data_IF_711734914884
#
_entry.id   IF_711734914884
#
_cell.length_a   1.000
_cell.length_b   1.000
_cell.length_c   1.000
_cell.angle_alpha   90.00
_cell.angle_beta   90.00
_cell.angle_gamma   90.00
#
_symmetry.space_group_name_H-M   'P 1'
#
loop_
_entity.id
_entity.type
_entity.pdbx_description
1 polymer ?
#
# COMPACT_ATOMS: atom_id res chain seq x y z
N UNK A 1 41.56 65.28 -19.14
CA UNK A 1 41.12 64.52 -18.21
C UNK A 1 39.67 64.15 -18.66
N UNK A 2 39.53 62.60 -18.92
CA UNK A 2 38.54 61.79 -19.78
C UNK A 2 37.32 61.99 -18.27
N UNK A 3 36.33 62.78 -18.70
CA UNK A 3 35.01 62.24 -17.85
C UNK A 3 34.47 61.34 -17.13
N UNK A 4 34.47 61.21 -15.99
CA UNK A 4 34.14 60.07 -15.28
C UNK A 4 32.56 59.82 -15.83
N UNK A 5 31.87 59.52 -16.19
CA UNK A 5 30.48 59.00 -16.57
C UNK A 5 30.08 58.48 -15.62
N UNK A 6 29.51 58.58 -14.51
CA UNK A 6 29.32 57.52 -13.27
C UNK A 6 28.07 57.13 -13.81
N UNK A 7 27.61 55.80 -14.22
CA UNK A 7 26.65 54.72 -14.75
C UNK A 7 25.48 55.29 -13.88
N UNK A 8 24.41 55.70 -14.22
CA UNK A 8 23.46 56.17 -13.79
C UNK A 8 22.92 54.70 -12.44
N UNK A 9 22.92 55.19 -11.23
CA UNK A 9 22.24 54.08 -10.71
C UNK A 9 21.04 53.14 -11.07
N UNK A 10 21.51 51.99 -10.96
CA UNK A 10 20.89 50.98 -11.40
C UNK A 10 19.23 51.11 -10.36
N UNK A 11 18.06 51.23 -10.97
CA UNK A 11 16.83 51.62 -10.15
C UNK A 11 16.10 49.87 -10.36
N UNK A 12 15.79 49.07 -9.39
CA UNK A 12 14.50 48.07 -10.02
C UNK A 12 13.46 48.80 -10.83
N UNK A 13 12.86 47.48 -10.99
CA UNK A 13 11.80 47.96 -11.97
C UNK A 13 10.70 47.95 -10.74
N UNK A 14 9.14 48.66 -10.62
CA UNK A 14 8.45 48.61 -9.52
C UNK A 14 7.88 47.27 -9.10
N UNK A 15 7.24 46.71 -8.54
CA UNK A 15 5.94 45.31 -8.27
C UNK A 15 5.40 45.52 -8.65
N UNK A 16 4.91 44.63 -9.40
CA UNK A 16 3.07 44.21 -10.42
C UNK A 16 2.52 44.58 -8.93
N UNK A 17 2.24 44.30 -8.28
CA UNK A 17 1.31 44.43 -6.96
C UNK A 17 2.10 45.59 -5.42
N UNK A 18 1.18 45.78 -4.95
CA UNK A 18 1.69 46.88 -3.58
C UNK A 18 2.27 45.30 -2.49
N UNK A 19 3.49 45.30 -1.95
CA UNK A 19 4.33 44.21 -1.25
C UNK A 19 3.04 44.47 0.04
N UNK A 20 2.55 42.72 0.69
CA UNK A 20 2.15 42.42 1.13
C UNK A 20 0.60 42.28 0.66
N UNK A 21 0.68 42.32 -1.04
CA UNK A 21 -0.87 41.85 -1.38
C UNK A 21 -1.03 40.71 -1.47
N UNK A 22 -1.77 39.54 -1.40
CA UNK A 22 -2.08 38.49 -1.51
C UNK A 22 -3.11 38.43 -3.14
N UNK A 23 -2.04 36.71 -3.52
CA UNK A 23 -1.98 36.88 -4.80
C UNK A 23 -2.28 34.65 -5.18
N UNK A 24 -2.95 34.59 -6.26
CA UNK A 24 -3.15 33.16 -6.38
C UNK A 24 -1.90 32.30 -5.68
N UNK A 25 -1.62 31.34 -5.50
CA UNK A 25 -0.32 30.37 -4.93
C UNK A 25 -0.52 29.36 -6.00
N UNK A 26 0.72 28.68 -5.70
CA UNK A 26 0.74 27.32 -6.29
C UNK A 26 -0.18 25.82 -5.44
N UNK A 27 -0.94 25.37 -6.64
CA UNK A 27 -1.43 24.51 -6.50
C UNK A 27 -1.21 23.14 -5.29
N UNK A 28 0.51 22.75 -6.09
CA UNK A 28 0.72 21.82 -5.40
C UNK A 28 1.24 21.58 -4.11
N UNK A 29 0.62 20.00 -3.44
CA UNK A 29 0.71 20.32 -1.49
C UNK A 29 1.35 18.69 -1.70
N UNK A 30 2.12 18.43 -0.67
CA UNK A 30 3.15 17.63 -0.35
C UNK A 30 1.97 16.67 0.42
N UNK A 31 2.27 15.26 0.62
CA UNK A 31 1.84 14.36 1.83
C UNK A 31 2.40 14.71 3.20
N UNK A 32 3.26 15.37 3.09
CA UNK A 32 3.81 16.22 4.49
C UNK A 32 2.85 17.27 4.61
N UNK A 33 2.83 18.17 4.01
CA UNK A 33 1.67 19.21 4.26
C UNK A 33 0.41 18.85 4.45
N UNK A 34 -0.26 17.96 3.73
CA UNK A 34 -1.70 17.12 3.36
C UNK A 34 -1.64 17.04 5.25
N UNK A 35 -0.92 16.18 5.77
CA UNK A 35 -0.68 15.88 7.62
C UNK A 35 -0.67 16.33 8.36
N UNK A 36 0.32 17.76 8.03
CA UNK A 36 0.25 18.64 9.00
C UNK A 36 -0.99 19.40 9.01
N UNK A 37 -1.76 19.84 7.99
CA UNK A 37 -2.65 20.71 7.99
C UNK A 37 -3.53 19.75 8.49
N UNK A 38 -4.08 18.36 9.19
CA UNK A 38 -4.91 17.70 9.57
C UNK A 38 -4.75 18.07 10.54
N UNK A 39 -3.39 17.68 11.20
CA UNK A 39 -3.03 17.88 12.69
C UNK A 39 -2.98 19.10 13.45
N UNK A 40 -2.77 19.84 12.49
CA UNK A 40 -3.32 21.57 13.09
C UNK A 40 -4.69 21.35 12.87
N UNK A 41 -5.41 21.41 11.87
CA UNK A 41 -6.84 21.30 11.97
C UNK A 41 -7.07 20.61 13.02
N UNK A 42 -7.52 19.57 13.29
CA UNK A 42 -7.91 18.62 14.77
C UNK A 42 -7.11 19.58 16.31
N UNK A 43 -6.15 19.93 16.38
CA UNK A 43 -5.68 20.94 16.94
C UNK A 43 -6.67 22.45 17.34
N UNK A 44 -7.56 22.94 16.58
CA UNK A 44 -8.04 23.88 16.92
C UNK A 44 -7.69 25.26 15.65
N UNK A 45 -6.57 25.19 15.10
CA UNK A 45 -5.60 26.09 14.02
C UNK A 45 -6.52 26.62 13.26
N UNK A 46 -6.79 27.89 12.91
CA UNK A 46 -7.72 28.07 11.93
C UNK A 46 -6.86 28.73 10.69
N UNK A 47 -6.63 27.65 10.23
CA UNK A 47 -5.92 27.92 8.29
C UNK A 47 -6.33 28.42 7.46
N UNK A 48 -6.45 29.18 6.60
CA UNK A 48 -6.75 29.32 5.17
C UNK A 48 -6.81 27.99 4.41
N UNK A 49 -8.11 27.97 3.83
CA UNK A 49 -8.18 26.97 2.92
C UNK A 49 -7.55 26.99 1.58
N UNK A 50 -7.48 27.93 0.42
CA UNK A 50 -6.17 28.02 -0.17
C UNK A 50 -5.33 28.38 0.15
N UNK A 51 -4.27 28.11 -1.37
CA UNK A 51 -3.18 28.55 -0.88
C UNK A 51 -2.69 30.11 -2.01
N UNK A 52 -2.68 30.88 -1.02
CA UNK A 52 -2.02 32.22 -1.54
C UNK A 52 -0.28 32.42 -1.63
N UNK A 53 0.08 33.19 -2.76
CA UNK A 53 1.07 33.56 -2.52
C UNK A 53 0.94 35.40 -2.01
N UNK A 54 2.29 35.83 -1.57
CA UNK A 54 2.44 37.48 -0.64
C UNK A 54 3.25 38.03 -1.97
N UNK A 55 2.95 39.09 -2.64
CA UNK A 55 3.66 39.71 -3.16
C UNK A 55 5.03 40.47 -1.77
N UNK A 56 5.91 39.77 -2.19
CA UNK A 56 7.26 40.54 -1.54
C UNK A 56 7.68 41.93 -2.16
N UNK A 57 8.77 42.35 -1.22
CA UNK A 57 10.04 43.15 -1.54
C UNK A 57 10.88 42.97 -2.23
N UNK A 58 12.02 43.63 -3.16
CA UNK A 58 12.79 43.04 -3.59
C UNK A 58 13.79 42.34 -3.66
N UNK A 59 14.00 41.45 -4.03
CA UNK A 59 15.40 40.11 -3.76
C UNK A 59 16.66 40.41 -4.97
N UNK A 60 17.30 41.20 -4.25
CA UNK A 60 18.81 41.03 -4.69
C UNK A 60 19.54 40.14 -5.01
N UNK A 61 19.37 39.14 -5.11
CA UNK A 61 20.08 37.75 -4.96
C UNK A 61 19.63 37.27 -6.76
N UNK A 62 17.83 37.29 -6.46
CA UNK A 62 17.54 37.13 -7.86
C UNK A 62 17.16 37.95 -8.60
N UNK A 63 17.28 39.28 -8.12
CA UNK A 63 16.77 40.29 -9.36
C UNK A 63 15.93 40.74 -9.74
N UNK A 64 14.68 40.37 -8.60
CA UNK A 64 12.93 40.43 -8.88
C UNK A 64 12.15 40.92 -7.65
N UNK A 65 10.71 40.91 -7.97
CA UNK A 65 10.12 41.28 -6.71
C UNK A 65 9.59 39.69 -6.75
N UNK A 66 9.67 38.75 -5.73
CA UNK A 66 8.95 37.80 -5.69
C UNK A 66 7.80 37.38 -5.33
N UNK A 67 6.56 36.67 -5.56
CA UNK A 67 5.79 35.97 -5.06
C UNK A 67 5.99 34.93 -4.61
N UNK A 68 6.12 35.16 -2.86
CA UNK A 68 6.40 33.99 -2.24
C UNK A 68 5.34 32.93 -2.00
N UNK A 69 4.81 31.66 -1.97
CA UNK A 69 3.83 30.84 -1.32
C UNK A 69 3.77 30.04 -0.53
N UNK A 70 3.37 30.56 0.89
CA UNK A 70 3.95 29.67 2.04
C UNK A 70 2.90 28.46 2.11
N UNK A 71 3.26 27.61 2.98
CA UNK A 71 2.38 26.32 2.79
C UNK A 71 1.23 26.34 3.68
N UNK A 72 1.05 27.24 4.40
CA UNK A 72 -0.29 27.25 5.18
C UNK A 72 -0.23 28.94 5.58
N UNK A 73 -1.56 29.67 5.46
CA UNK A 73 -1.79 30.97 6.19
C UNK A 73 -2.75 31.19 7.22
N UNK A 74 -2.46 32.35 7.95
CA UNK A 74 -3.45 32.17 9.39
C UNK A 74 -4.04 34.29 8.59
N UNK A 75 -4.59 34.34 7.90
CA UNK A 75 -5.16 35.60 7.47
C UNK A 75 -5.10 36.69 8.40
N UNK A 76 -6.08 36.64 9.25
CA UNK A 76 -6.19 37.86 10.42
C UNK A 76 -5.39 38.35 11.28
N UNK A 77 -4.04 37.41 11.15
CA UNK A 77 -2.85 37.42 12.00
C UNK A 77 -1.74 37.66 11.17
N UNK A 78 -1.79 37.87 10.17
CA UNK A 78 -0.58 37.90 9.19
C UNK A 78 0.57 36.66 9.23
N UNK A 79 0.37 35.67 10.03
CA UNK A 79 0.96 34.14 10.17
C UNK A 79 1.31 33.62 8.97
N UNK A 80 2.18 33.35 7.86
CA UNK A 80 2.71 32.00 7.29
C UNK A 80 3.01 30.86 8.16
N UNK A 81 3.43 29.88 7.52
CA UNK A 81 3.81 28.30 8.10
C UNK A 81 4.66 28.01 6.95
N UNK A 82 5.61 27.25 7.28
CA UNK A 82 6.66 26.50 6.19
C UNK A 82 6.63 25.10 7.00
N UNK A 83 6.81 24.58 6.04
CA UNK A 83 7.57 23.18 6.05
C UNK A 83 8.42 22.27 5.58
N UNK A 84 9.43 22.43 6.64
CA UNK A 84 10.96 22.73 5.67
C UNK A 84 11.67 20.96 6.33
N UNK A 85 11.58 20.25 5.17
CA UNK A 85 12.03 18.70 5.51
C UNK A 85 13.29 18.81 5.28
N UNK A 86 14.78 18.19 6.22
CA UNK A 86 15.63 17.84 5.96
C UNK A 86 16.17 17.63 4.46
N UNK A 87 15.90 16.31 3.86
CA UNK A 87 16.07 16.12 2.48
C UNK A 87 16.22 17.10 1.38
N UNK A 88 15.17 18.10 1.55
CA UNK A 88 14.92 19.37 0.24
C UNK A 88 15.48 20.64 0.69
N UNK A 89 15.59 20.84 2.41
CA UNK A 89 16.34 22.60 2.74
C UNK A 89 17.38 22.17 3.70
N UNK A 90 18.37 21.29 3.66
CA UNK A 90 20.03 21.56 4.26
C UNK A 90 20.20 22.01 3.64
N UNK A 91 20.81 21.91 2.42
CA UNK A 91 21.48 23.57 1.40
C UNK A 91 20.89 24.41 0.93
N UNK A 92 19.64 24.68 1.40
CA UNK A 92 19.07 25.81 1.05
C UNK A 92 18.71 26.84 2.21
N UNK A 93 20.00 27.00 3.21
CA UNK A 93 19.47 27.75 4.30
C UNK A 93 19.85 29.30 4.41
N UNK A 94 20.02 29.52 3.33
CA UNK A 94 20.62 30.87 3.53
C UNK A 94 19.48 32.19 2.12
N UNK A 95 18.83 30.66 1.36
CA UNK A 95 17.44 30.89 0.39
C UNK A 95 16.60 31.26 1.19
N UNK A 96 16.19 30.47 2.45
CA UNK A 96 14.94 29.96 3.43
C UNK A 96 15.41 31.76 4.48
N UNK A 97 16.91 32.06 4.84
CA UNK A 97 16.89 33.43 5.53
C UNK A 97 16.32 34.53 4.73
N UNK A 98 16.97 34.28 3.51
CA UNK A 98 16.15 35.74 2.64
C UNK A 98 14.74 35.36 2.61
N UNK A 99 13.93 34.13 2.29
CA UNK A 99 12.76 34.19 2.33
C UNK A 99 11.78 35.34 3.42
N UNK A 100 12.42 34.00 4.58
CA UNK A 100 11.97 34.87 5.95
C UNK A 100 12.22 36.42 5.84
N UNK A 101 12.96 37.05 5.79
CA UNK A 101 13.57 38.41 5.62
C UNK A 101 12.28 39.32 4.61
N UNK A 102 12.00 38.57 3.75
CA UNK A 102 11.18 39.05 2.38
C UNK A 102 9.48 38.88 3.12
N UNK A 103 9.45 38.33 3.49
CA UNK A 103 8.15 38.30 4.20
C UNK A 103 7.68 39.02 5.50
N UNK A 104 8.97 38.90 6.30
CA UNK A 104 8.89 40.23 7.50
C UNK A 104 8.97 41.37 6.61
N UNK A 105 9.24 41.44 6.24
CA UNK A 105 9.43 42.93 5.47
C UNK A 105 8.09 43.52 4.77
N UNK A 106 7.11 42.47 4.10
CA UNK A 106 5.96 42.26 3.82
C UNK A 106 4.68 42.59 5.14
N UNK A 107 5.23 42.74 6.17
CA UNK A 107 4.54 42.53 7.36
C UNK A 107 3.50 41.20 7.86
N UNK A 108 4.39 39.86 8.20
CA UNK A 108 4.15 38.68 7.72
C UNK A 108 4.97 38.04 8.94
N UNK A 109 4.31 37.63 9.93
CA UNK A 109 5.50 36.62 11.11
C UNK A 109 5.65 34.95 9.89
N UNK A 110 7.07 34.74 9.86
CA UNK A 110 6.78 33.40 9.80
C UNK A 110 7.04 32.35 10.57
N UNK A 111 6.31 31.39 10.62
CA UNK A 111 6.23 30.17 11.74
C UNK A 111 7.23 28.59 10.89
N UNK A 112 8.65 28.20 11.11
CA UNK A 112 8.45 26.94 10.58
C UNK A 112 8.78 25.72 11.10
N UNK A 113 8.31 24.91 10.99
CA UNK A 113 8.72 23.49 10.96
C UNK A 113 9.78 23.10 10.52
N UNK A 114 10.56 23.07 11.20
CA UNK A 114 12.34 22.22 10.86
C UNK A 114 12.83 20.80 11.48
N UNK A 115 12.33 20.02 10.12
CA UNK A 115 12.39 18.42 10.40
C UNK A 115 13.95 17.94 10.08
N UNK A 116 14.45 17.10 10.54
CA UNK A 116 15.40 16.50 10.07
C UNK A 116 16.82 17.01 11.04
N UNK A 117 17.01 17.49 12.09
CA UNK A 117 18.00 18.17 12.75
C UNK A 117 18.74 19.75 11.47
N UNK A 118 17.57 20.36 10.64
CA UNK A 118 18.29 21.47 10.39
C UNK A 118 17.98 22.77 11.71
N UNK A 119 19.25 23.63 11.08
CA UNK A 119 19.09 24.69 11.91
C UNK A 119 17.86 25.81 12.43
N UNK A 120 17.67 26.13 13.50
CA UNK A 120 16.65 27.35 13.18
C UNK A 120 16.99 28.76 12.88
N UNK A 121 16.17 29.38 11.72
CA UNK A 121 16.49 30.69 11.48
C UNK A 121 15.41 31.79 11.35
N UNK A 122 14.52 31.40 12.06
CA UNK A 122 13.26 32.44 12.82
C UNK A 122 13.20 32.13 14.47
N UNK A 123 12.57 33.26 14.75
CA UNK A 123 12.15 33.57 16.21
C UNK A 123 11.15 32.27 16.37
N UNK A 124 10.06 31.87 15.90
CA UNK A 124 8.91 31.24 16.18
C UNK A 124 9.11 29.70 15.76
N UNK A 125 10.31 29.35 15.42
CA UNK A 125 10.58 27.72 14.91
C UNK A 125 10.79 26.51 15.48
N UNK A 126 10.30 26.10 15.21
CA UNK A 126 10.00 24.76 15.61
C UNK A 126 11.15 23.31 14.96
N UNK A 127 12.59 23.29 15.93
CA UNK A 127 13.25 22.50 15.46
C UNK A 127 12.98 21.23 15.75
N UNK A 128 13.14 19.82 14.85
CA UNK A 128 12.97 18.47 15.15
C UNK A 128 14.28 17.71 14.49
N UNK A 129 14.66 17.15 15.06
CA UNK A 129 15.61 15.67 14.84
C UNK A 129 15.32 14.81 13.98
N UNK A 130 13.85 14.30 14.10
CA UNK A 130 13.31 13.40 13.70
C UNK A 130 12.95 14.13 11.71
N UNK A 131 13.32 13.60 10.90
CA UNK A 131 12.88 13.81 9.57
C UNK A 131 11.62 13.73 8.98
N UNK A 132 10.84 13.53 9.94
CA UNK A 132 8.92 12.67 9.82
C UNK A 132 8.70 14.11 10.82
N UNK A 133 7.21 14.53 10.51
CA UNK A 133 5.93 14.50 11.82
C UNK A 133 6.17 14.08 12.96
N UNK A 134 6.59 14.21 13.77
CA UNK A 134 6.09 13.48 15.07
C UNK A 134 4.99 14.00 15.95
N UNK A 135 4.58 13.38 16.83
CA UNK A 135 3.85 13.36 17.80
C UNK A 135 3.90 14.25 18.52
N UNK A 136 4.94 14.73 18.92
CA UNK A 136 5.58 15.90 20.02
C UNK A 136 5.77 17.10 19.23
N UNK A 137 5.91 16.88 18.07
CA UNK A 137 6.55 18.32 17.02
C UNK A 137 4.64 19.02 16.84
N UNK A 138 3.75 18.41 17.05
CA UNK A 138 2.68 19.23 16.46
C UNK A 138 2.29 20.12 17.92
N UNK A 139 2.06 19.64 18.88
CA UNK A 139 1.86 20.96 19.70
C UNK A 139 2.99 21.65 20.11
N UNK A 140 4.64 21.71 20.20
CA UNK A 140 4.97 22.71 19.72
C UNK A 140 5.12 23.79 18.76
N UNK A 141 4.55 23.12 17.66
CA UNK A 141 4.06 23.91 16.26
C UNK A 141 2.52 24.81 16.88
N UNK A 142 1.49 24.26 17.52
CA UNK A 142 0.41 24.89 18.02
C UNK A 142 0.91 26.11 18.68
N UNK A 143 1.86 26.01 19.66
CA UNK A 143 2.58 26.83 20.73
C UNK A 143 2.55 27.61 19.66
N UNK A 144 3.74 27.74 19.09
CA UNK A 144 4.44 28.82 18.27
C UNK A 144 3.47 29.49 17.59
N UNK A 145 2.83 28.91 16.86
CA UNK A 145 1.82 29.77 16.32
C UNK A 145 1.03 30.33 16.96
N UNK A 146 0.73 29.59 18.13
CA UNK A 146 -0.18 30.73 19.20
C UNK A 146 0.54 31.69 19.90
N UNK A 147 1.77 31.98 19.81
CA UNK A 147 2.92 32.82 20.19
C UNK A 147 2.97 34.24 18.86
N UNK A 148 2.90 33.66 17.45
CA UNK A 148 2.99 34.33 16.56
C UNK A 148 1.66 34.91 16.07
N UNK A 149 0.50 34.30 16.62
CA UNK A 149 -0.61 35.24 16.45
C UNK A 149 -1.23 36.44 17.29
N UNK A 150 -0.60 35.76 18.24
CA UNK A 150 -0.71 37.01 19.63
C UNK A 150 0.42 37.77 19.77
N UNK A 151 1.49 37.74 19.09
CA UNK A 151 2.37 38.94 18.55
C UNK A 151 3.25 38.79 19.54
N UNK A 152 3.17 37.36 20.43
CA UNK A 152 4.39 37.13 21.51
C UNK A 152 5.44 37.30 21.13
N UNK A 153 7.14 37.72 22.04
CA UNK A 153 8.20 37.22 21.20
C UNK A 153 8.35 35.87 21.06
N UNK A 154 9.17 35.65 19.46
CA UNK A 154 9.65 34.43 19.48
C UNK A 154 10.16 33.39 20.07
N UNK A 155 10.45 31.93 20.44
CA UNK A 155 10.80 31.05 21.22
C UNK A 155 10.68 30.29 20.12
N UNK A 156 12.19 29.68 19.84
CA UNK A 156 12.59 28.49 19.63
C UNK A 156 12.25 27.29 20.14
N UNK A 157 11.89 26.42 19.62
CA UNK A 157 11.40 24.92 20.37
C UNK A 157 11.97 23.93 19.99
N UNK A 158 12.20 23.36 20.21
CA UNK A 158 13.19 22.07 20.35
C UNK A 158 12.48 20.72 20.73
N UNK A 159 12.31 19.48 19.67
CA UNK A 159 11.37 18.44 19.91
C UNK A 159 12.31 17.22 19.52
N UNK A 160 12.69 16.48 20.15
CA UNK A 160 13.39 15.18 20.39
C UNK A 160 12.28 14.08 19.59
N UNK A 161 12.99 13.31 18.93
CA UNK A 161 12.43 12.59 18.01
C UNK A 161 12.66 11.31 18.82
N UNK A 162 12.03 10.51 19.39
CA UNK A 162 12.46 9.23 19.79
C UNK A 162 12.86 8.58 18.91
N UNK A 163 13.82 7.90 19.21
CA UNK A 163 14.82 6.63 18.28
C UNK A 163 13.68 5.93 17.42
N UNK A 164 14.10 6.09 16.39
CA UNK A 164 12.82 4.42 15.20
C UNK A 164 13.39 3.35 16.21
N UNK A 165 12.43 2.59 16.66
CA UNK A 165 12.76 1.17 17.14
C UNK A 165 13.37 0.49 15.84
N UNK A 166 13.90 0.20 16.02
CA UNK A 166 14.72 -0.91 14.43
C UNK A 166 13.37 -1.34 14.28
N UNK A 167 12.82 -1.42 13.08
CA UNK A 167 11.77 -2.10 12.45
C UNK A 167 12.11 -3.34 11.89
N UNK A 168 11.75 -4.46 12.58
CA UNK A 168 12.03 -5.80 12.22
C UNK A 168 11.49 -6.10 10.95
N UNK A 169 12.10 -5.78 9.73
CA UNK A 169 12.26 -6.26 8.74
C UNK A 169 10.81 -7.62 8.54
N UNK A 170 9.69 -7.51 8.37
CA UNK A 170 8.95 -8.28 8.21
C UNK A 170 9.14 -9.51 7.09
N UNK A 171 9.02 -10.71 7.75
CA UNK A 171 9.67 -11.96 7.23
C UNK A 171 8.46 -12.62 5.73
N UNK A 172 7.30 -11.55 6.46
CA UNK A 172 6.22 -11.75 5.52
C UNK A 172 6.35 -11.13 4.09
N UNK A 173 6.50 -11.68 2.79
CA UNK A 173 6.56 -10.54 1.69
C UNK A 173 4.82 -10.21 1.19
N UNK A 174 5.14 -9.56 0.04
CA UNK A 174 3.58 -9.14 -0.54
C UNK A 174 2.42 -10.00 -1.08
N UNK A 175 1.26 -9.41 -0.33
CA UNK A 175 0.35 -11.22 -0.76
C UNK A 175 -0.22 -10.25 -2.12
N UNK A 176 -0.46 -11.12 -2.81
CA UNK A 176 -0.46 -10.79 -4.50
C UNK A 176 -1.73 -11.63 -5.04
N UNK A 177 -2.76 -11.32 -5.43
CA UNK A 177 -3.28 -12.12 -6.19
C UNK A 177 -2.85 -12.30 -6.97
N UNK A 178 -2.98 -14.37 -7.59
CA UNK A 178 -2.65 -14.85 -9.02
C UNK A 178 -3.35 -14.90 -10.18
N UNK A 179 -2.74 -14.35 -11.56
CA UNK A 179 -3.18 -13.70 -12.28
C UNK A 179 -4.04 -15.08 -13.59
N UNK A 180 -3.16 -16.14 -13.41
CA UNK A 180 -3.49 -17.52 -13.78
C UNK A 180 -4.45 -18.27 -12.69
N UNK A 181 -4.67 -18.28 -11.79
CA UNK A 181 -5.52 -18.99 -10.62
C UNK A 181 -6.10 -18.74 -9.56
N UNK A 182 -7.85 -18.82 -10.22
CA UNK A 182 -8.70 -18.04 -9.38
C UNK A 182 -8.87 -18.23 -8.13
N UNK A 183 -8.86 -16.93 -7.14
CA UNK A 183 -9.52 -17.37 -6.19
C UNK A 183 -7.95 -17.73 -5.47
N UNK A 184 -6.81 -17.37 -5.64
CA UNK A 184 -5.62 -17.50 -5.64
C UNK A 184 -4.61 -16.47 -4.98
N UNK A 185 -4.32 -16.38 -3.60
CA UNK A 185 -3.50 -14.95 -3.52
C UNK A 185 -1.42 -15.78 -2.88
N UNK A 186 -0.65 -15.33 -3.77
CA UNK A 186 0.87 -15.43 -3.26
C UNK A 186 1.13 -14.98 -1.93
N UNK A 187 1.98 -15.88 -1.57
CA UNK A 187 2.67 -15.06 -0.49
C UNK A 187 3.56 -15.87 -0.08
N UNK A 188 5.18 -14.65 0.03
CA UNK A 188 6.02 -15.37 0.66
C UNK A 188 6.35 -15.16 2.08
N UNK A 189 7.00 -16.44 2.84
CA UNK A 189 7.43 -16.56 3.99
C UNK A 189 9.15 -16.72 4.26
N UNK A 190 9.72 -15.56 4.41
CA UNK A 190 11.23 -16.20 5.20
C UNK A 190 11.39 -16.91 6.46
N UNK A 191 12.24 -17.77 6.55
CA UNK A 191 12.46 -18.56 7.67
C UNK A 191 13.39 -18.04 8.24
N UNK A 192 13.91 -18.87 9.50
CA UNK A 192 14.84 -17.70 10.22
C UNK A 192 16.48 -18.14 9.72
N UNK A 193 16.71 -19.23 9.06
CA UNK A 193 17.83 -19.40 8.32
C UNK A 193 17.73 -18.90 7.26
N UNK A 194 16.95 -18.07 6.57
CA UNK A 194 17.19 -17.54 5.39
C UNK A 194 16.38 -17.66 3.86
N UNK A 195 15.92 -19.59 4.48
CA UNK A 195 15.25 -19.87 3.36
C UNK A 195 13.36 -19.36 3.24
N UNK A 196 13.22 -19.09 1.59
CA UNK A 196 12.22 -18.31 1.45
C UNK A 196 10.87 -19.35 0.84
N UNK A 197 9.85 -19.74 1.21
CA UNK A 197 8.66 -20.62 1.23
C UNK A 197 8.07 -19.37 0.24
N UNK A 198 7.79 -19.90 -1.00
CA UNK A 198 6.22 -20.00 -2.12
C UNK A 198 5.30 -20.48 -0.68
N UNK A 199 4.49 -19.88 -0.75
CA UNK A 199 3.20 -20.02 0.21
C UNK A 199 1.83 -19.55 -0.82
N UNK A 200 0.67 -19.90 -1.06
CA UNK A 200 -0.57 -19.15 -0.92
C UNK A 200 -1.64 -19.41 -0.49
N UNK A 201 -2.21 -18.26 0.21
CA UNK A 201 -3.87 -18.75 0.83
C UNK A 201 -5.16 -18.91 -0.59
N UNK A 202 -5.34 -19.94 -0.40
CA UNK A 202 -6.48 -20.16 -1.31
C UNK A 202 -8.19 -20.17 -0.87
N UNK A 203 -9.22 -20.32 -1.84
CA UNK A 203 -10.35 -20.03 -1.80
C UNK A 203 -11.09 -19.16 -0.66
N UNK A 204 -10.56 -17.89 -1.05
CA UNK A 204 -10.81 -16.15 -0.38
C UNK A 204 -10.41 -16.14 0.77
N UNK A 205 -9.23 -16.96 1.56
CA UNK A 205 -8.70 -17.07 2.81
C UNK A 205 -8.66 -18.41 4.09
N UNK A 206 -9.70 -18.93 2.87
CA UNK A 206 -9.75 -20.90 4.09
C UNK A 206 -8.81 -21.24 4.41
N UNK A 207 -7.64 -21.44 2.64
CA UNK A 207 -6.61 -22.33 3.45
C UNK A 207 -5.52 -21.81 2.86
N UNK A 208 -4.27 -22.07 3.68
CA UNK A 208 -3.08 -22.21 3.17
C UNK A 208 -2.64 -23.19 2.68
N UNK A 209 -2.04 -23.24 1.37
CA UNK A 209 -1.19 -24.04 0.27
C UNK A 209 0.25 -23.48 0.10
N UNK A 210 1.09 -24.45 -0.79
CA UNK A 210 2.60 -24.23 -1.02
C UNK A 210 2.75 -24.56 -2.60
N UNK A 211 3.52 -23.20 -2.90
CA UNK A 211 3.59 -23.14 -4.04
C UNK A 211 4.81 -24.72 -5.29
N UNK A 212 3.80 -25.04 -5.78
CA UNK A 212 4.73 -26.12 -6.57
C UNK A 212 4.59 -26.22 -8.02
N UNK A 213 5.71 -25.53 -8.10
CA UNK A 213 6.40 -25.35 -9.43
C UNK A 213 5.04 -24.48 -10.31
N UNK A 214 4.03 -25.47 -10.94
CA UNK A 214 3.48 -25.28 -12.06
C UNK A 214 2.15 -25.78 -11.38
N UNK A 215 2.19 -26.48 -10.71
CA UNK A 215 0.92 -26.97 -9.99
C UNK A 215 0.44 -26.26 -8.87
N UNK A 216 -1.45 -26.59 -9.74
CA UNK A 216 -1.81 -25.72 -8.08
C UNK A 216 -1.61 -25.99 -6.71
N UNK A 217 -1.35 -24.93 -5.69
CA UNK A 217 -1.35 -24.66 -4.48
C UNK A 217 -1.60 -26.17 -3.55
N UNK A 218 -0.63 -26.70 -3.47
CA UNK A 218 -0.42 -28.42 -2.46
C UNK A 218 -0.98 -27.55 -0.80
N UNK A 219 -2.16 -28.34 0.09
CA UNK A 219 -2.92 -28.25 0.98
C UNK A 219 -2.01 -28.45 1.72
N UNK A 220 -1.70 -27.40 2.95
CA UNK A 220 -1.27 -27.52 3.93
C UNK A 220 -2.00 -26.97 5.09
N UNK A 221 -2.80 -26.15 5.50
CA UNK A 221 -4.12 -26.19 6.29
C UNK A 221 -4.95 -25.33 6.76
N UNK A 222 -5.61 -24.90 7.38
CA UNK A 222 -6.77 -24.15 7.24
C UNK A 222 -6.49 -22.56 7.72
N UNK A 223 -7.05 -22.26 7.24
CA UNK A 223 -7.08 -20.45 7.72
C UNK A 223 -8.23 -19.81 7.59
N UNK A 224 -8.63 -19.18 8.66
CA UNK A 224 -9.39 -18.42 9.35
C UNK A 224 -9.57 -16.77 8.94
N UNK A 225 -9.51 -16.65 7.22
CA UNK A 225 -9.51 -15.22 6.89
C UNK A 225 -10.28 -15.18 5.85
N UNK A 226 -11.67 -15.50 6.20
CA UNK A 226 -12.78 -15.57 4.99
C UNK A 226 -13.87 -14.15 5.45
N UNK A 227 -13.61 -14.21 6.72
CA UNK A 227 -14.24 -12.88 7.36
C UNK A 227 -13.50 -11.65 7.81
N UNK A 228 -12.34 -11.90 7.40
CA UNK A 228 -11.13 -10.54 7.64
C UNK A 228 -10.70 -9.97 6.06
N UNK A 229 -11.18 -8.68 5.94
CA UNK A 229 -10.65 -8.03 4.81
C UNK A 229 -9.18 -8.21 4.16
N UNK A 230 -9.30 -8.33 3.28
CA UNK A 230 -7.77 -8.51 2.44
C UNK A 230 -6.78 -7.44 2.81
N UNK A 231 -6.79 -6.65 2.98
CA UNK A 231 -6.06 -5.48 3.59
C UNK A 231 -5.53 -6.05 5.12
N UNK A 232 -6.20 -6.99 5.47
CA UNK A 232 -5.85 -6.85 7.09
C UNK A 232 -5.39 -8.47 7.18
N UNK A 233 -5.15 -8.75 6.30
CA UNK A 233 -4.82 -9.91 6.63
C UNK A 233 -3.39 -10.39 6.53
N UNK A 234 -2.79 -9.31 6.65
CA UNK A 234 -1.07 -9.80 7.35
C UNK A 234 -1.00 -9.41 8.62
N UNK A 235 -1.95 -8.60 9.15
CA UNK A 235 -2.13 -8.71 10.60
C UNK A 235 -2.87 -10.27 11.33
N UNK A 236 -2.85 -10.91 10.59
CA UNK A 236 -3.31 -12.08 10.93
C UNK A 236 -2.64 -13.44 10.50
N UNK A 237 -1.83 -13.10 9.72
CA UNK A 237 -0.71 -14.34 8.51
C UNK A 237 0.71 -14.23 9.69
N UNK A 238 0.82 -13.36 9.66
CA UNK A 238 2.08 -12.68 10.17
C UNK A 238 2.54 -13.16 11.85
N UNK A 239 1.49 -13.32 12.33
CA UNK A 239 1.57 -13.79 14.08
C UNK A 239 1.47 -15.41 13.70
N UNK A 240 0.45 -15.77 12.89
CA UNK A 240 0.60 -17.28 12.61
C UNK A 240 1.80 -17.47 11.92
N UNK A 241 2.56 -17.57 11.51
CA UNK A 241 3.48 -17.90 10.56
C UNK A 241 5.04 -17.95 11.81
N UNK A 242 4.93 -17.02 12.61
CA UNK A 242 5.96 -16.53 13.55
C UNK A 242 6.11 -17.57 14.74
N UNK A 243 4.60 -18.52 14.58
CA UNK A 243 4.15 -19.56 15.63
C UNK A 243 4.77 -20.90 15.05
N UNK A 244 4.87 -21.40 13.60
CA UNK A 244 4.14 -22.70 12.78
C UNK A 244 6.18 -23.08 12.79
N UNK A 245 6.07 -23.98 13.01
CA UNK A 245 7.93 -24.62 12.56
C UNK A 245 8.11 -25.35 11.52
N UNK A 246 9.05 -25.03 10.84
CA UNK A 246 9.34 -25.18 9.14
C UNK A 246 8.32 -26.22 8.53
N UNK A 247 8.51 -27.58 9.42
CA UNK A 247 7.74 -28.70 9.16
C UNK A 247 6.33 -28.85 9.11
N UNK A 248 5.46 -27.59 9.47
CA UNK A 248 4.12 -26.78 9.84
C UNK A 248 3.70 -26.32 8.25
N UNK A 249 4.53 -25.97 7.22
CA UNK A 249 4.91 -25.42 5.62
C UNK A 249 4.73 -26.25 4.90
N UNK A 250 4.93 -27.45 5.07
CA UNK A 250 4.93 -28.30 4.68
C UNK A 250 3.15 -29.10 3.72
N UNK A 251 2.96 -29.45 2.81
CA UNK A 251 1.78 -29.88 2.40
C UNK A 251 1.86 -31.17 2.92
N UNK A 252 0.33 -31.12 3.27
CA UNK A 252 -0.35 -32.55 4.13
C UNK A 252 -0.80 -33.49 2.94
N UNK A 253 -1.50 -32.44 1.71
CA UNK A 253 -1.84 -33.26 0.70
C UNK A 253 -2.41 -32.49 -0.31
N UNK A 254 -2.87 -33.20 -1.47
CA UNK A 254 -3.33 -32.32 -2.63
C UNK A 254 -4.25 -31.29 -2.79
N UNK A 255 -5.37 -31.64 -1.84
CA UNK A 255 -6.77 -30.68 -1.76
C UNK A 255 -6.94 -30.69 -0.46
N UNK A 256 -7.89 -29.53 0.23
CA UNK A 256 -8.09 -29.56 1.53
C UNK A 256 -8.65 -31.26 2.30
N UNK A 257 -9.07 -32.03 1.18
CA UNK A 257 -10.03 -33.42 1.41
C UNK A 257 -9.14 -34.50 1.40
N UNK A 258 -7.71 -34.22 0.84
CA UNK A 258 -6.85 -36.01 0.60
C UNK A 258 -5.97 -35.61 -0.59
N UNK A 259 -5.61 -36.47 -1.46
CA UNK A 259 -4.96 -36.13 -2.44
C UNK A 259 -5.76 -36.95 -4.34
N UNK A 260 -7.17 -36.52 -3.78
CA UNK A 260 -8.10 -37.22 -4.80
C UNK A 260 -9.26 -36.80 -5.15
N UNK A 261 -9.37 -36.11 -6.12
CA UNK A 261 -11.17 -35.93 -6.61
C UNK A 261 -12.02 -36.56 -6.60
N UNK A 262 -11.27 -38.04 -7.18
CA UNK A 262 -12.37 -39.04 -7.54
C UNK A 262 -11.84 -40.35 -6.95
N UNK A 263 -12.52 -41.07 -6.27
CA UNK A 263 -12.45 -42.00 -5.42
C UNK A 263 -13.53 -43.32 -6.18
N UNK A 264 -12.94 -44.45 -5.69
CA UNK A 264 -13.50 -45.82 -6.45
C UNK A 264 -13.08 -46.47 -7.00
N UNK A 265 -13.11 -47.77 -7.68
CA UNK A 265 -12.43 -48.76 -8.09
C UNK A 265 -11.71 -48.59 -9.22
N UNK A 266 -11.84 -47.61 -10.66
CA UNK A 266 -11.25 -47.31 -11.64
C UNK A 266 -10.84 -45.92 -11.30
N UNK A 267 -10.92 -44.90 -10.12
CA UNK A 267 -10.71 -43.65 -10.04
C UNK A 267 -9.35 -43.25 -10.32
N UNK A 268 -8.06 -44.22 -10.41
CA UNK A 268 -6.65 -44.11 -10.80
C UNK A 268 -6.50 -43.69 -12.38
N UNK A 269 -7.59 -44.26 -13.19
CA UNK A 269 -7.57 -43.90 -14.31
C UNK A 269 -8.47 -42.10 -14.85
N UNK A 270 -9.07 -41.49 -14.46
CA UNK A 270 -9.04 -40.59 -14.55
C UNK A 270 -8.13 -39.56 -14.62
N UNK A 271 -7.63 -39.05 -15.43
CA UNK A 271 -6.65 -38.27 -15.64
C UNK A 271 -6.73 -36.79 -15.06
N UNK A 272 -6.06 -36.14 -14.13
CA UNK A 272 -6.01 -34.63 -13.61
C UNK A 272 -5.15 -33.79 -14.11
N UNK A 273 -5.51 -32.81 -14.48
CA UNK A 273 -3.92 -32.05 -15.05
C UNK A 273 -3.48 -31.29 -13.53
N UNK A 274 -2.28 -30.86 -13.71
CA UNK A 274 -1.24 -30.67 -12.56
C UNK A 274 -1.78 -29.15 -11.98
N UNK A 275 -2.66 -28.30 -13.31
CA UNK A 275 -3.01 -27.06 -12.89
C UNK A 275 -4.83 -26.88 -12.69
N UNK A 276 -5.62 -28.35 -12.27
CA UNK A 276 -6.72 -28.30 -11.97
C UNK A 276 -6.77 -27.18 -10.63
N UNK A 277 -7.62 -26.92 -10.63
CA UNK A 277 -8.26 -25.68 -9.73
C UNK A 277 -9.12 -26.16 -8.77
N UNK A 278 -9.22 -26.82 -7.48
CA UNK A 278 -10.51 -27.45 -7.00
C UNK A 278 -11.48 -26.16 -6.41
N UNK A 279 -11.12 -24.76 -6.75
CA UNK A 279 -11.87 -23.48 -6.56
C UNK A 279 -12.23 -23.07 -7.71
N UNK A 280 -12.36 -23.44 -8.79
CA UNK A 280 -12.29 -22.72 -10.22
C UNK A 280 -13.37 -22.77 -10.27
N UNK A 281 -14.17 -22.66 -11.82
CA UNK A 281 -15.40 -22.65 -12.35
C UNK A 281 -15.83 -24.04 -13.30
N UNK A 282 -14.84 -25.05 -13.11
CA UNK A 282 -15.16 -25.85 -14.39
C UNK A 282 -13.76 -26.63 -14.79
N UNK A 283 -13.79 -28.03 -15.26
CA UNK A 283 -12.88 -28.56 -15.56
C UNK A 283 -13.35 -29.43 -16.77
N UNK A 284 -12.28 -30.04 -17.78
CA UNK A 284 -12.88 -30.66 -18.93
C UNK A 284 -11.28 -31.76 -18.54
N UNK A 285 -11.82 -33.14 -18.08
CA UNK A 285 -10.88 -34.57 -17.89
C UNK A 285 -11.10 -35.87 -19.06
N UNK A 286 -10.10 -36.53 -18.70
CA UNK A 286 -9.97 -37.31 -19.82
C UNK A 286 -9.55 -38.54 -19.03
N UNK A 287 -10.28 -39.91 -19.13
CA UNK A 287 -10.49 -40.93 -18.65
C UNK A 287 -10.77 -42.09 -19.23
N UNK A 288 -9.98 -43.54 -18.96
CA UNK A 288 -10.76 -44.51 -20.10
C UNK A 288 -11.47 -45.68 -19.23
N UNK A 289 -12.58 -45.43 -18.61
CA UNK A 289 -13.23 -46.19 -17.53
C UNK A 289 -13.54 -47.79 -18.29
N UNK A 290 -13.40 -48.78 -17.70
CA UNK A 290 -14.05 -49.88 -18.28
C UNK A 290 -15.60 -50.12 -18.26
N UNK A 291 -16.61 -50.77 -18.86
CA UNK A 291 -17.90 -50.73 -18.64
C UNK A 291 -18.81 -49.56 -18.07
N UNK A 292 -18.66 -48.11 -18.56
CA UNK A 292 -19.18 -47.03 -18.42
C UNK A 292 -20.53 -47.49 -18.86
N UNK A 293 -21.61 -47.39 -17.95
CA UNK A 293 -22.78 -47.16 -19.25
C UNK A 293 -24.03 -46.20 -18.57
N UNK A 294 -23.99 -45.20 -17.56
CA UNK A 294 -24.55 -43.95 -17.06
C UNK A 294 -23.36 -43.50 -16.37
N UNK A 295 -23.84 -41.75 -15.83
CA UNK A 295 -23.48 -41.49 -14.77
C UNK A 295 -24.32 -40.32 -14.32
N UNK A 296 -24.56 -40.07 -13.40
CA UNK A 296 -25.17 -38.56 -12.38
C UNK A 296 -24.05 -37.82 -12.29
N UNK A 297 -24.73 -36.67 -11.41
CA UNK A 297 -24.31 -35.50 -10.57
C UNK A 297 -22.98 -36.01 -10.29
N UNK A 298 -22.63 -36.97 -9.20
CA UNK A 298 -21.64 -37.98 -8.29
C UNK A 298 -20.41 -38.75 -8.77
N UNK A 299 -21.30 -39.30 -9.59
CA UNK A 299 -20.78 -40.77 -9.92
C UNK A 299 -20.76 -40.96 -11.46
N UNK A 300 -19.65 -41.75 -12.00
CA UNK A 300 -19.72 -42.33 -13.24
C UNK A 300 -20.22 -44.14 -12.60
N UNK A 301 -20.98 -44.65 -13.52
CA UNK A 301 -21.50 -45.97 -13.66
C UNK A 301 -21.42 -46.89 -14.51
N UNK A 302 -21.16 -48.46 -14.01
CA UNK A 302 -21.54 -49.51 -15.05
C UNK A 302 -22.69 -49.92 -15.01
N UNK A 303 -22.93 -51.15 -15.33
CA UNK A 303 -23.97 -52.21 -15.49
C UNK A 303 -24.58 -52.24 -14.18
N UNK A 304 -25.78 -52.35 -13.73
CA UNK A 304 -26.40 -52.64 -12.64
C UNK A 304 -26.34 -51.44 -11.67
N UNK A 305 -26.02 -49.86 -11.65
CA UNK A 305 -25.40 -49.14 -11.10
C UNK A 305 -24.17 -49.23 -10.08
N UNK A 306 -23.22 -49.91 -10.48
CA UNK A 306 -22.12 -50.10 -9.53
C UNK A 306 -21.03 -49.24 -10.25
N UNK A 307 -20.57 -48.48 -8.99
CA UNK A 307 -19.98 -47.42 -8.83
C UNK A 307 -18.45 -47.67 -9.77
N UNK A 308 -17.99 -47.23 -10.48
CA UNK A 308 -16.86 -47.29 -11.09
C UNK A 308 -15.51 -46.41 -10.62
N UNK A 309 -16.27 -44.89 -10.42
CA UNK A 309 -15.89 -43.46 -10.31
C UNK A 309 -16.77 -42.54 -9.45
N UNK A 310 -16.45 -42.24 -8.61
CA UNK A 310 -16.98 -41.02 -7.72
C UNK A 310 -16.68 -39.87 -7.50
N UNK A 311 -17.01 -38.87 -7.28
CA UNK A 311 -16.47 -37.37 -6.86
C UNK A 311 -16.39 -37.47 -5.29
N UNK A 312 -15.32 -37.33 -4.27
CA UNK A 312 -15.25 -37.14 -2.90
C UNK A 312 -16.17 -35.98 -2.53
N UNK A 313 -16.56 -36.56 -1.14
CA UNK A 313 -18.00 -36.07 -0.88
C UNK A 313 -17.43 -34.56 -0.44
N UNK A 314 -16.21 -34.25 -0.18
CA UNK A 314 -16.17 -32.83 0.07
C UNK A 314 -16.12 -32.03 -0.77
N UNK A 315 -15.73 -32.60 -2.37
CA UNK A 315 -15.67 -31.88 -3.09
C UNK A 315 -17.32 -31.78 -4.25
N UNK A 316 -18.23 -32.48 -3.77
CA UNK A 316 -19.70 -32.29 -4.12
C UNK A 316 -20.01 -31.06 -3.35
N UNK A 317 -19.59 -31.47 -1.79
CA UNK A 317 -19.99 -30.24 -1.27
C UNK A 317 -19.35 -29.03 -1.17
N UNK A 318 -18.38 -28.85 -1.89
CA UNK A 318 -17.57 -27.53 -2.63
C UNK A 318 -18.54 -27.15 -3.81
N UNK A 319 -19.37 -27.99 -4.28
CA UNK A 319 -19.98 -28.00 -5.70
C UNK A 319 -19.67 -28.59 -6.84
N UNK A 320 -18.95 -29.05 -6.43
CA UNK A 320 -18.78 -29.94 -7.57
C UNK A 320 -19.38 -30.81 -8.62
N UNK A 321 -19.64 -31.16 -9.45
CA UNK A 321 -20.93 -32.20 -10.13
C UNK A 321 -20.06 -32.68 -11.71
N UNK A 322 -20.25 -34.01 -11.63
CA UNK A 322 -20.12 -34.45 -13.44
C UNK A 322 -21.22 -33.80 -14.03
N UNK A 323 -20.68 -32.82 -14.91
CA UNK A 323 -21.99 -32.38 -15.84
C UNK A 323 -21.81 -33.22 -17.06
N UNK A 324 -21.14 -33.83 -17.74
CA UNK A 324 -21.15 -34.75 -18.88
C UNK A 324 -19.99 -35.89 -18.91
N UNK A 325 -20.22 -37.09 -19.46
CA UNK A 325 -19.61 -37.74 -19.71
C UNK A 325 -19.52 -38.52 -21.22
N UNK A 326 -18.92 -38.02 -22.45
CA UNK A 326 -19.15 -38.36 -23.38
C UNK A 326 -18.38 -39.45 -24.12
N UNK A 327 -18.18 -40.00 -25.44
CA UNK A 327 -17.26 -41.56 -25.66
C UNK A 327 -16.89 -39.92 -27.19
N UNK A 328 -14.95 -40.13 -26.91
CA UNK A 328 -14.46 -39.30 -27.81
C UNK A 328 -13.45 -40.58 -29.09
N UNK A 329 -13.07 -40.00 -29.73
CA UNK A 329 -12.14 -40.89 -30.80
C UNK A 329 -10.72 -39.53 -30.75
N UNK A 330 -9.77 -39.94 -30.56
CA UNK A 330 -8.66 -39.15 -29.81
C UNK A 330 -6.95 -39.89 -30.72
N UNK A 331 -6.52 -38.99 -30.88
CA UNK A 331 -4.62 -40.03 -31.69
C UNK A 331 -4.50 -41.33 -30.97
N UNK A 332 -5.24 -41.77 -29.89
CA UNK A 332 -4.52 -43.06 -29.10
C UNK A 332 -5.58 -44.36 -29.19
N UNK A 333 -6.81 -43.76 -29.78
CA UNK A 333 -7.99 -44.63 -29.58
C UNK A 333 -9.55 -44.18 -28.99
N UNK A 334 -10.38 -44.75 -28.75
CA UNK A 334 -11.40 -44.31 -27.63
C UNK A 334 -11.30 -43.31 -26.64
N UNK A 335 -11.64 -42.90 -25.81
CA UNK A 335 -11.55 -42.10 -24.41
C UNK A 335 -12.88 -41.53 -24.18
N UNK A 336 -13.23 -41.25 -22.89
CA UNK A 336 -14.10 -40.86 -22.50
C UNK A 336 -13.45 -39.43 -22.21
N UNK A 337 -14.28 -38.41 -22.21
CA UNK A 337 -14.65 -36.91 -22.16
C UNK A 337 -15.48 -36.88 -21.11
N UNK A 338 -14.69 -36.41 -19.85
CA UNK A 338 -15.88 -36.12 -18.58
C UNK A 338 -15.80 -34.13 -18.21
N UNK A 339 -16.85 -33.71 -18.15
CA UNK A 339 -16.77 -32.49 -17.96
C UNK A 339 -17.49 -31.94 -16.47
N UNK A 340 -16.65 -31.58 -15.63
CA UNK A 340 -16.62 -31.03 -14.40
C UNK A 340 -16.89 -29.57 -14.35
N UNK A 341 -18.43 -29.31 -13.97
CA UNK A 341 -18.70 -27.70 -13.63
C UNK A 341 -18.66 -27.26 -11.94
N UNK A 342 -18.60 -26.38 -11.37
CA UNK A 342 -18.99 -25.81 -10.16
C UNK A 342 -19.98 -25.03 -9.62
N UNK A 343 -21.53 -25.81 -9.49
CA UNK A 343 -22.77 -25.33 -9.26
C UNK A 343 -22.64 -24.02 -7.94
N UNK A 344 -23.20 -23.00 -8.36
CA UNK A 344 -23.45 -21.97 -7.83
C UNK A 344 -21.77 -20.85 -7.91
N UNK A 345 -20.97 -21.33 -8.66
CA UNK A 345 -19.47 -20.01 -8.42
C UNK A 345 -20.22 -19.18 -9.56
N UNK A 346 -19.90 -17.63 -8.34
CA UNK A 346 -19.98 -16.75 -8.71
C UNK A 346 -18.64 -15.99 -9.28
N UNK A 347 -18.86 -15.55 -10.27
CA UNK A 347 -17.02 -15.34 -10.78
C UNK A 347 -16.61 -13.95 -10.01
#
# INVERSE_FOLDING_TARGET
>A
MPKIVTKPRWTPPEPSHPIGTLLPGSAETSKLEEQVRARLTAAGVQLHDERLGIQCGFDEARNRYPVLTPDFLILDAKVCIEIDPANIHADRVDQDKVRNALLAAAGWRVVRLRLGSLEAIGEWDVVSDSGTLTVAAVPALVEAIGDAVAGRPGVVRTVKGKPAAPRKKSRLGAIREDEYKFGVHTVRWTLDDGEVLDLAVVDNGRYLGRVMKSEFPRYVRPLDLRDIPKDDWRKALEPLFEGMEPSEFEPVSTFPWGDSLFIGPQAGTIYLKDKFSPFGPGEVLTTNLEGVHEYNAAAIQGADHAVLAELHAEAIALGWEIESVSLESGRNGEYQRVVLSRKGFEA
#
